data_IF_047601547324
#
_entry.id   IF_047601547324
#
_cell.length_a   1.000
_cell.length_b   1.000
_cell.length_c   1.000
_cell.angle_alpha   90.00
_cell.angle_beta   90.00
_cell.angle_gamma   90.00
#
_symmetry.space_group_name_H-M   'P 1'
#
loop_
_entity.id
_entity.type
_entity.pdbx_description
1 polymer ?
#
# COMPACT_ATOMS: atom_id res chain seq x y z
N UNK A 1 -9.02 34.96 -5.00
CA UNK A 1 -8.47 34.08 -4.24
C UNK A 1 -9.52 32.71 -4.96
N UNK A 2 -9.21 32.10 -6.03
CA UNK A 2 -9.75 31.09 -6.85
C UNK A 2 -9.98 29.75 -5.79
N UNK A 3 -11.32 29.51 -4.99
CA UNK A 3 -11.43 28.16 -4.17
C UNK A 3 -11.15 27.43 -4.77
N UNK A 4 -10.02 26.75 -5.13
CA UNK A 4 -10.10 24.90 -5.48
C UNK A 4 -10.65 24.39 -4.81
N UNK A 5 -11.80 24.21 -5.70
CA UNK A 5 -13.43 23.39 -5.00
C UNK A 5 -12.62 21.88 -4.52
N UNK A 6 -12.93 21.38 -3.50
CA UNK A 6 -12.54 19.90 -3.05
C UNK A 6 -12.74 18.71 -4.06
N UNK A 7 -13.65 18.90 -4.75
CA UNK A 7 -13.25 18.22 -6.36
C UNK A 7 -12.79 18.18 -6.87
N UNK A 8 -11.63 19.58 -7.41
CA UNK A 8 -10.57 19.47 -8.18
C UNK A 8 -9.28 18.65 -7.48
N UNK A 9 -9.17 19.04 -6.29
CA UNK A 9 -8.17 18.49 -5.62
C UNK A 9 -8.16 16.76 -5.15
N UNK A 10 -9.46 16.43 -5.25
CA UNK A 10 -10.06 15.07 -5.40
C UNK A 10 -8.89 14.69 -6.82
N UNK A 11 -10.01 15.19 -7.51
CA UNK A 11 -9.51 14.75 -9.40
C UNK A 11 -7.96 14.70 -9.39
N UNK A 12 -7.24 15.79 -9.08
CA UNK A 12 -5.97 15.49 -9.07
C UNK A 12 -4.88 14.64 -7.62
N UNK A 13 -5.68 14.60 -6.71
CA UNK A 13 -5.13 12.92 -5.99
C UNK A 13 -5.49 11.87 -6.70
N UNK A 14 -6.45 11.69 -7.62
CA UNK A 14 -6.81 10.37 -8.06
C UNK A 14 -5.59 10.05 -9.43
N UNK A 15 -5.40 11.48 -10.07
CA UNK A 15 -4.27 11.67 -10.87
C UNK A 15 -3.28 11.09 -10.85
N UNK A 16 -2.42 11.64 -9.74
CA UNK A 16 -1.15 11.45 -9.13
C UNK A 16 -1.47 10.05 -8.54
N UNK A 17 -2.04 9.42 -7.99
CA UNK A 17 -2.10 8.19 -7.42
C UNK A 17 -2.15 7.13 -8.49
N UNK A 18 -3.47 7.10 -9.22
CA UNK A 18 -3.23 6.50 -10.46
C UNK A 18 -2.42 6.65 -11.78
N UNK A 19 -1.17 7.96 -11.63
CA UNK A 19 -0.31 7.89 -12.43
C UNK A 19 1.20 7.11 -11.69
N UNK A 20 1.40 6.79 -9.85
CA UNK A 20 2.04 5.76 -9.78
C UNK A 20 2.36 4.63 -9.99
N UNK A 21 0.84 4.05 -10.28
CA UNK A 21 0.96 2.69 -10.43
C UNK A 21 1.08 2.14 -11.91
N UNK A 22 1.89 1.12 -11.96
CA UNK A 22 1.78 0.56 -13.17
C UNK A 22 0.72 -0.09 -13.93
N UNK A 23 1.30 0.05 -15.15
CA UNK A 23 0.29 -0.04 -16.12
C UNK A 23 -0.07 -1.83 -16.17
N UNK A 24 1.28 -2.11 -15.87
CA UNK A 24 1.83 -3.82 -15.94
C UNK A 24 0.82 -4.96 -15.03
N UNK A 25 0.77 -4.28 -13.92
CA UNK A 25 -0.04 -4.32 -12.63
C UNK A 25 -1.70 -3.87 -12.58
N UNK A 26 -2.09 -3.70 -13.59
CA UNK A 26 -3.76 -3.75 -13.60
C UNK A 26 -3.96 -4.66 -14.21
N UNK A 27 -5.37 -5.25 -13.98
CA UNK A 27 -6.16 -6.63 -14.13
C UNK A 27 -6.77 -5.49 -15.84
N UNK A 28 -6.23 -6.29 -16.85
CA UNK A 28 -7.23 -5.40 -18.11
C UNK A 28 -8.87 -5.41 -17.69
N UNK A 29 -9.58 -4.57 -18.33
CA UNK A 29 -10.93 -4.26 -17.67
C UNK A 29 -11.74 -4.96 -18.33
N UNK A 30 -11.65 -6.48 -18.82
CA UNK A 30 -12.37 -7.02 -19.75
C UNK A 30 -12.08 -8.77 -18.56
N UNK A 31 -11.53 -8.33 -17.44
CA UNK A 31 -11.81 -9.33 -16.55
C UNK A 31 -11.81 -8.32 -15.62
N UNK A 32 -12.32 -7.52 -15.13
CA UNK A 32 -12.86 -7.58 -13.97
C UNK A 32 -14.09 -7.68 -13.91
N UNK A 33 -14.28 -8.25 -12.48
CA UNK A 33 -15.82 -8.63 -11.83
C UNK A 33 -16.80 -7.90 -12.16
N UNK A 34 -17.46 -7.86 -12.73
CA UNK A 34 -19.06 -7.26 -12.64
C UNK A 34 -19.54 -6.25 -11.23
N UNK A 35 -20.00 -4.89 -11.07
CA UNK A 35 -20.41 -4.36 -10.02
C UNK A 35 -21.39 -4.97 -9.01
N UNK A 36 -21.74 -6.86 -9.61
CA UNK A 36 -22.46 -6.72 -8.32
C UNK A 36 -22.16 -8.39 -7.87
N UNK A 37 -20.73 -7.97 -8.00
CA UNK A 37 -20.08 -9.33 -7.10
C UNK A 37 -19.57 -8.72 -5.95
N UNK A 38 -19.79 -9.11 -4.78
CA UNK A 38 -19.52 -8.81 -3.35
C UNK A 38 -18.50 -9.13 -2.77
N UNK A 39 -17.97 -10.24 -3.07
CA UNK A 39 -16.78 -10.83 -2.83
C UNK A 39 -15.79 -10.95 -4.16
N UNK A 40 -14.49 -10.11 -3.81
CA UNK A 40 -13.25 -9.54 -5.03
C UNK A 40 -12.26 -10.69 -4.56
N UNK A 41 -12.60 -11.53 -3.54
CA UNK A 41 -11.49 -12.27 -2.92
C UNK A 41 -11.06 -13.10 -3.72
N UNK A 42 -11.78 -14.29 -4.44
CA UNK A 42 -11.57 -14.81 -5.31
C UNK A 42 -10.83 -14.27 -6.62
N UNK A 43 -11.59 -12.75 -6.82
CA UNK A 43 -11.08 -12.50 -8.14
C UNK A 43 -9.44 -12.13 -8.41
N UNK A 44 -8.67 -11.68 -7.35
CA UNK A 44 -7.35 -12.07 -7.51
C UNK A 44 -6.37 -13.29 -8.35
N UNK A 45 -7.14 -14.45 -7.39
CA UNK A 45 -6.79 -15.75 -8.48
C UNK A 45 -6.76 -15.89 -9.63
N UNK A 46 -8.59 -15.35 -10.15
CA UNK A 46 -9.22 -15.51 -10.81
C UNK A 46 -8.22 -14.67 -12.22
N UNK A 47 -7.67 -13.30 -11.57
CA UNK A 47 -7.21 -12.50 -12.78
C UNK A 47 -5.99 -13.10 -13.59
N UNK A 48 -5.11 -14.27 -13.22
CA UNK A 48 -4.49 -14.98 -13.39
C UNK A 48 -2.86 -13.82 -13.63
N UNK A 49 -3.16 -12.89 -12.98
CA UNK A 49 -2.02 -12.23 -12.73
C UNK A 49 -0.39 -12.65 -11.61
N UNK A 50 -0.95 -13.59 -11.34
CA UNK A 50 -0.17 -13.84 -9.98
C UNK A 50 0.41 -15.39 -10.51
N UNK A 51 1.64 -15.93 -10.16
CA UNK A 51 2.01 -17.54 -10.05
C UNK A 51 1.90 -17.83 -8.75
N UNK A 52 1.84 -19.34 -8.90
CA UNK A 52 1.76 -19.93 -7.65
C UNK A 52 2.52 -19.37 -6.52
N UNK A 53 3.51 -19.30 -6.42
CA UNK A 53 4.43 -19.00 -5.38
C UNK A 53 4.03 -17.24 -4.89
N UNK A 54 3.78 -16.65 -5.23
CA UNK A 54 2.91 -15.06 -5.09
C UNK A 54 1.57 -15.51 -4.59
N UNK A 55 1.09 -16.15 -5.07
CA UNK A 55 -0.43 -16.74 -4.40
C UNK A 55 -0.24 -16.78 -2.96
N UNK A 56 0.79 -18.12 -2.96
CA UNK A 56 1.45 -18.81 -1.46
C UNK A 56 1.67 -17.85 -0.05
N UNK A 57 2.76 -16.55 -1.02
CA UNK A 57 3.13 -15.25 -0.13
C UNK A 57 1.97 -14.46 0.43
N UNK A 58 1.03 -14.38 -0.81
CA UNK A 58 -0.31 -13.52 0.30
C UNK A 58 -1.21 -14.03 0.82
N UNK A 59 -1.35 -15.70 0.61
CA UNK A 59 -2.17 -16.58 1.62
C UNK A 59 -1.68 -16.88 2.89
N UNK A 60 -0.15 -17.04 2.68
CA UNK A 60 0.56 -17.30 4.31
C UNK A 60 0.55 -15.93 5.39
N UNK A 61 1.05 -16.60 6.64
CA UNK A 61 0.33 -15.60 7.80
C UNK A 61 1.90 -14.90 8.07
N UNK A 62 1.29 -13.47 8.51
CA UNK A 62 2.67 -12.54 8.78
C UNK A 62 3.81 -13.51 9.45
N UNK A 63 3.72 -14.28 10.25
CA UNK A 63 4.44 -14.71 10.91
C UNK A 63 5.39 -15.78 10.32
N UNK A 64 4.71 -16.64 9.21
CA UNK A 64 5.14 -17.56 8.32
C UNK A 64 6.01 -16.71 7.41
N UNK A 65 5.55 -15.62 6.94
CA UNK A 65 6.75 -15.05 5.88
C UNK A 65 7.31 -14.23 6.83
N UNK A 66 7.87 -14.05 7.98
CA UNK A 66 8.61 -13.61 8.25
C UNK A 66 9.52 -14.79 8.63
N UNK A 67 9.42 -15.87 9.42
CA UNK A 67 10.01 -17.21 9.45
C UNK A 67 10.76 -17.46 7.91
N UNK A 68 10.14 -17.75 6.61
CA UNK A 68 10.51 -17.93 5.40
C UNK A 68 11.59 -16.78 5.04
N UNK A 69 11.79 -16.04 5.31
CA UNK A 69 12.32 -14.44 4.85
C UNK A 69 13.74 -14.70 5.70
N UNK A 70 13.33 -15.23 6.81
CA UNK A 70 15.03 -15.43 8.27
C UNK A 70 15.23 -16.44 7.53
N UNK A 71 14.74 -17.51 7.09
CA UNK A 71 15.35 -18.75 6.38
C UNK A 71 16.44 -18.53 4.86
N UNK A 72 15.62 -16.87 4.69
CA UNK A 72 16.13 -17.33 3.31
C UNK A 72 15.56 -17.75 2.27
N UNK A 73 14.37 -18.92 2.31
CA UNK A 73 13.67 -19.09 1.22
C UNK A 73 12.83 -18.49 0.27
N UNK A 74 12.24 -16.85 0.99
CA UNK A 74 11.83 -16.34 0.11
C UNK A 74 12.89 -14.53 0.17
N UNK A 75 13.05 -13.97 -0.99
CA UNK A 75 13.68 -12.67 -1.03
C UNK A 75 12.62 -11.13 -0.40
N UNK A 76 12.87 -10.26 0.21
CA UNK A 76 12.42 -8.87 0.73
C UNK A 76 11.61 -8.68 -0.72
N UNK A 77 12.60 -8.67 -1.56
CA UNK A 77 12.06 -7.86 -2.77
C UNK A 77 10.73 -8.66 -3.90
N UNK A 78 10.92 -9.77 -3.40
CA UNK A 78 9.89 -10.84 -4.30
C UNK A 78 8.61 -10.32 -3.48
N UNK A 79 8.54 -10.77 -2.02
CA UNK A 79 7.73 -10.45 -1.16
C UNK A 79 6.99 -8.93 -1.40
N UNK A 80 7.77 -8.05 -0.89
CA UNK A 80 7.24 -6.82 -1.36
C UNK A 80 6.59 -6.34 -2.54
N UNK A 81 7.12 -6.68 -3.88
CA UNK A 81 6.59 -6.73 -4.65
C UNK A 81 5.48 -7.23 -5.22
N UNK A 82 5.17 -8.37 -4.48
CA UNK A 82 3.48 -9.74 -4.68
C UNK A 82 2.62 -8.60 -3.69
N UNK A 83 2.92 -8.55 -2.28
CA UNK A 83 2.45 -7.30 -1.76
C UNK A 83 1.86 -6.10 -2.86
N UNK A 84 2.64 -5.17 -3.33
CA UNK A 84 2.28 -4.26 -4.07
C UNK A 84 1.49 -4.68 -5.38
N UNK A 85 1.43 -5.47 -5.98
CA UNK A 85 0.67 -6.16 -7.27
C UNK A 85 -0.55 -6.28 -6.53
N UNK A 86 -0.78 -6.93 -5.86
CA UNK A 86 -2.09 -7.49 -4.85
C UNK A 86 -2.46 -6.30 -4.75
N UNK A 87 -1.85 -5.54 -3.64
CA UNK A 87 -2.86 -3.81 -3.63
C UNK A 87 -3.14 -3.21 -4.86
N UNK A 88 -2.62 -2.95 -5.95
CA UNK A 88 -2.91 -2.64 -7.57
C UNK A 88 -4.38 -3.22 -7.82
N UNK A 89 -4.16 -4.13 -7.93
CA UNK A 89 -5.38 -5.60 -7.68
C UNK A 89 -6.66 -5.04 -7.11
N UNK A 90 -6.41 -4.91 -5.71
CA UNK A 90 -7.40 -4.33 -4.92
C UNK A 90 -7.96 -2.89 -4.63
N UNK A 91 -6.61 -2.04 -5.25
CA UNK A 91 -7.11 -0.65 -5.62
C UNK A 91 -8.44 -1.04 -6.32
N UNK A 92 -8.37 -1.41 -7.75
CA UNK A 92 -8.77 -1.30 -8.65
C UNK A 92 -10.52 -2.52 -8.57
N UNK A 93 -10.49 -3.12 -7.42
CA UNK A 93 -11.61 -3.54 -7.40
C UNK A 93 -12.54 -3.18 -6.69
N UNK A 94 -12.03 -2.50 -5.25
CA UNK A 94 -12.76 -1.87 -4.20
C UNK A 94 -12.44 -0.30 -3.77
N UNK A 95 -11.23 0.42 -4.81
CA UNK A 95 -10.42 1.83 -4.25
C UNK A 95 -10.40 2.34 -2.87
N UNK A 96 -9.43 1.21 -2.21
CA UNK A 96 -9.07 1.16 -0.70
C UNK A 96 -7.54 1.78 -0.45
N UNK A 97 -7.11 2.32 -1.36
CA UNK A 97 -5.74 3.09 -0.97
C UNK A 97 -5.78 4.87 -1.58
N UNK A 98 -4.91 5.25 -0.45
CA UNK A 98 -4.63 6.67 -1.12
C UNK A 98 -3.25 7.00 -1.53
N UNK A 99 -2.51 6.41 -1.19
CA UNK A 99 -0.92 7.04 -1.78
C UNK A 99 -0.68 5.49 -1.60
N UNK A 100 -0.13 5.16 -2.74
CA UNK A 100 0.94 3.93 -3.13
C UNK A 100 2.28 4.15 -2.52
N UNK A 101 3.34 3.39 -2.41
CA UNK A 101 4.62 3.57 -1.61
C UNK A 101 5.31 2.89 -2.89
N UNK A 102 5.94 3.34 -3.97
CA UNK A 102 6.68 2.02 -4.62
C UNK A 102 8.03 2.61 -3.95
N UNK A 103 8.02 3.19 -3.35
CA UNK A 103 9.44 3.40 -2.58
C UNK A 103 10.03 2.16 -1.71
N UNK A 104 9.22 1.51 -1.30
CA UNK A 104 9.37 0.30 -0.59
C UNK A 104 9.96 -0.93 -1.26
N UNK A 105 10.07 -0.82 -2.59
CA UNK A 105 10.72 -2.30 -3.78
C UNK A 105 12.60 -1.37 -3.38
N UNK A 106 12.80 -0.24 -3.20
CA UNK A 106 14.13 0.30 -3.28
C UNK A 106 14.36 0.01 -2.10
N UNK A 107 13.50 -0.19 -0.65
CA UNK A 107 13.70 -0.18 0.60
C UNK A 107 13.86 -1.89 0.76
N UNK A 108 13.03 -2.79 0.36
CA UNK A 108 13.36 -4.04 0.17
C UNK A 108 14.70 -4.23 -0.57
N UNK A 109 14.99 -4.12 -1.20
CA UNK A 109 16.34 -4.67 -2.11
C UNK A 109 17.43 -3.49 -1.25
N UNK A 110 17.45 -2.69 -0.50
CA UNK A 110 18.72 -2.43 0.30
C UNK A 110 18.17 -3.35 1.82
N UNK A 111 17.27 -4.01 2.10
CA UNK A 111 17.55 -4.88 3.23
C UNK A 111 17.89 -6.17 2.40
N UNK A 112 17.64 -6.99 1.54
CA UNK A 112 18.08 -8.09 0.76
C UNK A 112 19.55 -7.94 0.52
N UNK A 113 19.89 -6.62 0.13
CA UNK A 113 21.62 -6.24 -0.07
C UNK A 113 22.11 -6.36 1.89
N UNK A 114 21.69 -5.45 2.25
CA UNK A 114 22.12 -6.01 3.88
C UNK A 114 22.17 -7.22 4.73
N UNK A 115 21.19 -7.78 4.37
CA UNK A 115 20.88 -9.56 4.54
C UNK A 115 22.09 -10.31 3.94
N UNK A 116 22.35 -9.80 2.92
CA UNK A 116 23.49 -10.84 1.94
C UNK A 116 24.93 -10.76 2.92
N UNK A 117 24.88 -9.48 2.88
CA UNK A 117 26.42 -8.87 3.71
C UNK A 117 26.59 -9.27 4.88
N UNK A 118 25.67 -8.66 5.93
CA UNK A 118 26.00 -8.73 7.03
C UNK A 118 25.30 -10.18 8.04
N UNK A 119 24.38 -10.83 7.57
CA UNK A 119 23.97 -12.13 7.58
C UNK A 119 23.12 -12.00 8.78
N UNK A 120 22.75 -10.83 8.99
CA UNK A 120 21.84 -10.56 10.23
C UNK A 120 20.40 -9.74 9.86
N UNK A 121 19.63 -9.75 10.43
CA UNK A 121 18.18 -9.11 10.75
C UNK A 121 18.08 -8.09 11.14
N UNK A 122 17.47 -6.75 10.79
CA UNK A 122 17.71 -5.16 11.67
C UNK A 122 16.88 -5.61 12.48
N UNK A 123 15.70 -6.52 12.06
CA UNK A 123 14.72 -6.54 13.37
C UNK A 123 13.62 -7.98 13.58
N UNK A 124 12.87 -7.49 14.35
CA UNK A 124 11.81 -8.58 14.21
C UNK A 124 10.88 -8.45 13.48
N UNK A 125 10.67 -7.71 12.93
CA UNK A 125 9.84 -7.64 11.29
C UNK A 125 10.72 -6.73 9.86
N UNK A 126 11.85 -7.98 10.12
CA UNK A 126 12.61 -7.20 9.23
C UNK A 126 12.03 -7.92 7.60
N UNK A 127 11.64 -6.93 6.72
CA UNK A 127 11.40 -7.22 5.76
C UNK A 127 9.56 -7.46 5.30
N UNK A 128 9.09 -7.46 6.09
CA UNK A 128 7.76 -7.79 6.44
C UNK A 128 6.85 -6.17 5.85
N UNK A 129 6.20 -6.35 4.63
CA UNK A 129 5.78 -5.35 3.60
C UNK A 129 3.96 -5.23 4.60
N UNK A 130 4.49 -3.98 5.68
CA UNK A 130 3.28 -3.46 6.14
C UNK A 130 2.44 -2.64 5.39
N UNK A 131 0.90 -2.51 5.14
CA UNK A 131 0.03 -1.09 5.20
C UNK A 131 0.21 -0.35 6.34
N UNK A 132 -0.45 1.04 6.07
CA UNK A 132 -0.67 1.99 7.05
C UNK A 132 -1.46 2.57 6.62
N UNK A 133 -2.66 3.33 7.51
CA UNK A 133 -3.19 4.10 7.86
C UNK A 133 -3.33 5.54 7.47
N UNK A 134 -3.87 5.98 6.67
CA UNK A 134 -3.46 7.34 5.97
C UNK A 134 -3.15 8.30 7.09
N UNK A 135 -3.79 8.13 8.81
CA UNK A 135 -3.93 9.11 9.78
C UNK A 135 -2.26 9.29 10.21
N UNK A 136 -0.90 8.11 9.93
CA UNK A 136 0.03 8.02 10.33
C UNK A 136 0.91 8.44 9.27
N UNK A 137 1.58 9.85 9.87
CA UNK A 137 2.54 10.70 8.86
C UNK A 137 3.83 9.38 8.47
N UNK A 138 4.07 9.71 7.29
CA UNK A 138 5.56 9.18 6.67
C UNK A 138 5.99 10.08 5.83
N UNK A 139 7.56 9.95 6.67
CA UNK A 139 8.31 11.02 6.02
C UNK A 139 8.28 10.48 4.11
N UNK A 140 8.09 12.14 3.57
CA UNK A 140 8.02 11.68 1.96
C UNK A 140 7.01 12.06 1.37
N UNK A 141 5.65 11.12 2.61
CA UNK A 141 3.97 11.07 1.83
C UNK A 141 3.55 12.00 2.47
N UNK A 142 2.30 12.06 1.42
CA UNK A 142 1.32 13.18 2.24
C UNK A 142 0.56 12.50 3.40
N UNK A 143 0.14 12.83 4.46
CA UNK A 143 -0.87 12.30 5.10
C UNK A 143 -2.37 13.38 4.84
N UNK A 144 -3.62 12.90 4.45
CA UNK A 144 -4.65 13.30 4.78
C UNK A 144 -4.99 13.38 5.62
N UNK A 145 -4.30 14.11 6.73
CA UNK A 145 -4.95 13.78 8.42
C UNK A 145 -6.26 14.01 8.41
N UNK A 146 -7.01 13.00 8.74
CA UNK A 146 -8.77 12.98 8.63
C UNK A 146 -9.17 13.52 7.21
N UNK A 147 -8.72 13.03 6.31
CA UNK A 147 -9.42 13.05 4.82
C UNK A 147 -9.75 14.60 4.54
N UNK A 148 -9.29 15.58 5.12
CA UNK A 148 -9.81 17.24 4.50
C UNK A 148 -8.98 17.51 2.87
N UNK A 149 -9.58 17.59 2.32
CA UNK A 149 -9.05 18.39 1.00
C UNK A 149 -7.91 19.81 0.82
N UNK A 150 -8.53 20.08 2.06
CA UNK A 150 -7.54 21.80 2.52
C UNK A 150 -6.20 20.92 2.61
N UNK A 151 -5.81 19.84 3.23
CA UNK A 151 -4.73 19.48 3.71
C UNK A 151 -3.70 18.33 2.68
N UNK A 152 -4.14 18.11 1.45
CA UNK A 152 -3.83 17.62 0.31
C UNK A 152 -2.24 18.09 -0.21
N UNK A 153 -1.69 17.52 -0.18
CA UNK A 153 -0.15 18.05 -0.88
C UNK A 153 0.39 19.13 0.12
N UNK A 154 0.72 18.08 1.62
CA UNK A 154 1.20 18.54 2.82
C UNK A 154 2.07 17.75 2.71
N UNK A 155 3.10 16.81 2.30
CA UNK A 155 4.58 16.17 2.77
C UNK A 155 4.63 16.27 3.79
N UNK A 156 4.02 15.48 4.50
CA UNK A 156 5.18 15.31 6.15
C UNK A 156 6.65 15.29 6.52
N UNK A 157 7.22 16.51 7.05
CA UNK A 157 7.85 16.70 7.53
C UNK A 157 8.88 15.77 8.55
N UNK A 158 7.77 15.50 9.38
CA UNK A 158 7.83 14.76 10.91
C UNK A 158 7.32 13.17 10.50
N UNK A 159 7.91 12.49 10.86
CA UNK A 159 7.61 11.01 10.95
C UNK A 159 6.31 10.95 12.32
N UNK A 160 5.73 9.77 12.44
CA UNK A 160 5.22 9.36 13.30
C UNK A 160 5.51 8.79 13.76
N UNK A 161 6.08 8.58 15.33
CA UNK A 161 6.66 7.55 16.37
C UNK A 161 6.23 6.07 16.15
N UNK A 162 5.27 5.43 15.91
CA UNK A 162 4.70 4.62 15.24
C UNK A 162 5.47 3.97 13.82
N UNK A 163 5.70 4.72 13.04
CA UNK A 163 6.31 4.82 11.63
C UNK A 163 7.42 4.21 12.46
N UNK A 164 8.17 5.16 13.03
CA UNK A 164 9.85 5.14 13.13
C UNK A 164 9.78 3.69 14.11
N UNK A 165 9.42 3.01 15.10
CA UNK A 165 9.38 2.35 15.77
C UNK A 165 9.10 0.79 14.44
N UNK A 166 8.61 1.02 13.75
CA UNK A 166 7.93 0.11 12.27
C UNK A 166 9.35 0.02 11.78
N UNK A 167 10.54 0.87 11.12
CA UNK A 167 11.36 0.58 10.68
C UNK A 167 12.29 0.96 11.29
N UNK A 168 12.13 0.69 12.49
CA UNK A 168 13.54 0.39 13.38
C UNK A 168 13.72 -1.22 13.26
N UNK A 169 12.27 -1.68 13.12
CA UNK A 169 12.19 -2.76 13.62
C UNK A 169 12.28 -4.15 12.08
N UNK A 170 12.27 -2.41 10.87
CA UNK A 170 12.72 -2.91 9.94
C UNK A 170 12.01 -3.53 8.99
N UNK A 171 10.50 -3.10 8.73
CA UNK A 171 9.31 -3.23 8.58
C UNK A 171 9.44 -2.29 7.30
N UNK A 172 8.73 -2.73 6.35
CA UNK A 172 8.78 -2.02 4.82
C UNK A 172 7.25 -1.63 4.70
N UNK A 173 7.05 0.09 4.55
CA UNK A 173 5.93 0.77 4.47
C UNK A 173 5.22 0.61 3.19
N UNK A 174 4.73 -0.08 2.47
CA UNK A 174 4.20 -0.68 0.54
C UNK A 174 3.39 0.69 0.65
N UNK A 175 2.35 0.92 1.00
CA UNK A 175 1.03 1.16 0.85
C UNK A 175 0.42 2.19 2.14
N UNK A 176 -0.63 3.47 1.73
CA UNK A 176 -1.56 4.21 2.57
C UNK A 176 -2.62 3.54 2.47
N UNK A 177 -3.54 3.27 3.33
CA UNK A 177 -4.96 2.89 2.94
C UNK A 177 -5.96 3.95 3.55
N UNK A 178 -7.15 4.22 2.74
CA UNK A 178 -8.04 5.11 2.84
C UNK A 178 -9.04 5.24 4.42
N UNK A 179 -9.63 6.37 5.10
CA UNK A 179 -9.72 6.37 6.19
C UNK A 179 -10.96 6.88 6.22
N UNK A 180 -12.31 6.68 6.75
CA UNK A 180 -13.34 7.66 6.81
C UNK A 180 -13.25 9.39 7.23
N UNK A 181 -13.96 9.79 6.52
CA UNK A 181 -13.22 11.49 6.81
C UNK A 181 -13.71 11.85 8.58
N UNK A 182 -12.87 12.74 9.19
CA UNK A 182 -13.08 12.31 10.48
C UNK A 182 -12.59 11.29 11.51
N UNK A 183 -12.73 9.82 11.23
CA UNK A 183 -12.33 8.81 11.71
C UNK A 183 -13.68 8.40 12.57
N UNK A 184 -14.99 9.29 12.14
CA UNK A 184 -16.40 9.27 12.98
C UNK A 184 -17.12 8.32 12.80
N UNK A 185 -16.80 8.38 11.20
CA UNK A 185 -17.95 7.59 10.16
C UNK A 185 -17.66 5.88 9.76
N UNK A 186 -18.89 5.24 10.00
CA UNK A 186 -18.36 3.95 9.74
C UNK A 186 -18.50 3.40 8.45
N UNK A 187 -19.01 4.03 7.70
CA UNK A 187 -18.80 3.83 5.65
C UNK A 187 -17.00 4.70 5.58
N UNK A 188 -16.10 4.13 5.03
CA UNK A 188 -15.03 4.63 4.24
C UNK A 188 -15.18 5.02 3.25
N UNK A 189 -16.07 6.55 2.92
CA UNK A 189 -16.66 7.68 2.47
C UNK A 189 -15.41 8.82 2.55
N UNK A 190 -14.94 9.24 1.76
CA UNK A 190 -13.88 10.57 1.53
C UNK A 190 -13.87 11.56 0.37
N UNK A 191 -14.52 12.55 0.73
CA UNK A 191 -13.75 13.68 -0.21
C UNK A 191 -12.52 13.93 -1.42
N UNK A 192 -11.61 13.10 -0.98
CA UNK A 192 -10.42 13.44 -2.01
C UNK A 192 -10.19 11.75 -2.60
N UNK A 193 -10.61 11.07 -2.14
CA UNK A 193 -10.95 9.43 -2.74
C UNK A 193 -11.96 8.64 -3.32
N UNK A 194 -13.13 9.39 -2.93
CA UNK A 194 -14.47 8.69 -3.05
C UNK A 194 -15.04 9.64 -3.38
N UNK A 195 -15.80 9.46 -4.40
CA UNK A 195 -17.08 10.59 -4.81
C UNK A 195 -18.07 9.86 -4.66
N UNK A 196 -19.09 10.47 -4.08
CA UNK A 196 -20.92 10.40 -3.90
C UNK A 196 -21.61 9.97 -5.19
#
# INVERSE_FOLDING_TARGET
MSANTWKSISERKLVERDGKIPSEWRIPSDKLPSASVRDVIPSARESGLFTARELEITDSLATDIVARLAEGQWSYLEVTETFCRRVVVAQQLVNCLSDPNFAALAQANELDAYRAEHKKLIGPLHGLSTSLKDQFRVKGLDATIRGYAGQAFQPCAEESTLVQLLHEAGAVIHTKTDVPTTLMVRSVTLHVHKHI
#
